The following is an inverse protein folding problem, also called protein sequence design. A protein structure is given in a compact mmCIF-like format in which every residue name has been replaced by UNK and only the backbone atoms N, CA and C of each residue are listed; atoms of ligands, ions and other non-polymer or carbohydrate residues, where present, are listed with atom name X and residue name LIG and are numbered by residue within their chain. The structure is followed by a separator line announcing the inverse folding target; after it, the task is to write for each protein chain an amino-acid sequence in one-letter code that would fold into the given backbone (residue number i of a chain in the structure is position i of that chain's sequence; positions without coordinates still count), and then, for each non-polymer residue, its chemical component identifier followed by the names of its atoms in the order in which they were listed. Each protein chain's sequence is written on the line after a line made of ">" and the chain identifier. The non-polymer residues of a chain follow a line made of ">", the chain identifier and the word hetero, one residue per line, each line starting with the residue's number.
data_IF_713460309590
#
_entry.id   IF_713460309590
#
_cell.length_a   1.000
_cell.length_b   1.000
_cell.length_c   1.000
_cell.angle_alpha   90.00
_cell.angle_beta   90.00
_cell.angle_gamma   90.00
#
_symmetry.space_group_name_H-M   'P 1'
#
loop_
_entity.id
_entity.type
_entity.pdbx_description
1 polymer ?
#
# COMPACT_ATOMS: atom_id res chain seq x y z
N UNK A 1 -32.90 -40.86 -10.19
CA UNK A 1 -33.80 -40.84 -11.15
C UNK A 1 -33.76 -38.88 -11.09
N UNK A 2 -32.70 -38.69 -12.02
CA UNK A 2 -33.34 -38.01 -13.46
C UNK A 2 -34.11 -36.44 -13.32
N UNK A 3 -33.40 -35.92 -14.30
CA UNK A 3 -33.35 -35.49 -15.37
C UNK A 3 -32.29 -33.94 -15.52
N UNK A 4 -31.79 -34.36 -16.53
CA UNK A 4 -31.12 -32.66 -16.95
C UNK A 4 -31.75 -31.63 -17.37
N UNK A 5 -31.32 -30.55 -17.79
CA UNK A 5 -31.57 -29.33 -19.15
C UNK A 5 -30.96 -27.95 -18.61
N UNK A 6 -29.46 -27.81 -19.06
CA UNK A 6 -29.15 -27.12 -20.38
C UNK A 6 -30.86 -26.27 -21.05
N UNK A 7 -29.86 -24.86 -21.01
CA UNK A 7 -30.49 -23.97 -22.29
C UNK A 7 -29.60 -22.78 -22.38
N UNK A 8 -29.03 -22.57 -23.47
CA UNK A 8 -27.90 -21.63 -23.78
C UNK A 8 -28.98 -20.39 -24.70
N UNK A 9 -28.86 -19.10 -24.44
CA UNK A 9 -28.98 -18.23 -25.69
C UNK A 9 -29.06 -16.92 -25.18
N UNK A 10 -27.96 -15.98 -26.02
CA UNK A 10 -28.43 -14.79 -26.49
C UNK A 10 -28.67 -13.55 -26.20
N UNK A 11 -27.83 -12.55 -26.87
CA UNK A 11 -27.34 -11.43 -26.73
C UNK A 11 -28.58 -10.20 -27.23
N UNK A 12 -28.55 -8.87 -26.96
CA UNK A 12 -28.56 -8.24 -27.85
C UNK A 12 -27.46 -7.16 -27.57
N UNK A 13 -26.55 -6.58 -27.79
CA UNK A 13 -25.70 -5.69 -29.24
C UNK A 13 -26.46 -4.06 -28.48
N UNK A 14 -25.82 -3.18 -28.68
CA UNK A 14 -26.04 -1.57 -28.39
C UNK A 14 -25.16 -0.79 -29.14
N UNK A 15 -25.82 -0.41 -30.07
CA UNK A 15 -25.10 0.72 -31.17
C UNK A 15 -25.98 2.19 -30.69
N UNK A 16 -24.95 3.19 -30.14
CA UNK A 16 -24.97 4.63 -30.02
C UNK A 16 -23.35 5.06 -30.78
N UNK A 17 -22.91 6.32 -31.17
CA UNK A 17 -23.55 6.89 -32.25
C UNK A 17 -22.81 7.87 -33.02
N UNK A 18 -23.30 8.15 -34.03
CA UNK A 18 -22.49 9.34 -35.03
C UNK A 18 -22.51 10.27 -34.58
N UNK A 19 -21.57 11.67 -34.29
CA UNK A 19 -21.84 13.17 -34.18
C UNK A 19 -20.94 13.51 -35.39
N UNK A 20 -22.20 14.26 -36.18
CA UNK A 20 -22.04 15.32 -37.00
C UNK A 20 -21.08 16.61 -36.83
N UNK A 21 -21.10 17.40 -37.78
CA UNK A 21 -20.84 18.83 -37.65
C UNK A 21 -19.35 19.04 -37.90
N UNK A 22 -19.29 20.75 -38.55
CA UNK A 22 -19.84 21.26 -39.28
C UNK A 22 -18.62 21.84 -40.83
N UNK A 23 -19.40 22.24 -41.77
CA UNK A 23 -18.64 22.92 -42.85
C UNK A 23 -17.97 24.14 -42.53
N UNK A 24 -17.32 24.26 -42.98
CA UNK A 24 -16.42 25.57 -42.68
C UNK A 24 -15.67 26.15 -44.55
N UNK A 25 -16.56 27.18 -45.25
CA UNK A 25 -16.02 28.05 -46.10
C UNK A 25 -14.32 27.66 -46.68
N UNK A 26 -14.67 28.11 -48.38
CA UNK A 26 -13.43 27.82 -49.71
C UNK A 26 -13.25 29.53 -49.39
N UNK A 27 -11.61 29.38 -49.42
CA UNK A 27 -11.12 30.87 -50.08
C UNK A 27 -10.32 30.50 -51.47
N UNK A 28 -10.93 30.86 -51.94
CA UNK A 28 -9.46 30.43 -53.57
C UNK A 28 -8.69 31.04 -53.50
N UNK A 29 -7.54 31.07 -53.44
CA UNK A 29 -6.33 31.12 -53.69
C UNK A 29 -5.38 30.77 -55.21
N UNK A 30 -5.76 31.20 -56.68
CA UNK A 30 -5.32 31.17 -57.38
C UNK A 30 -3.70 31.72 -57.07
N UNK A 31 -3.02 30.18 -57.81
CA UNK A 31 -1.63 30.44 -57.93
C UNK A 31 -0.80 29.94 -59.84
N UNK A 32 -0.34 30.51 -60.21
CA UNK A 32 0.25 29.90 -61.42
C UNK A 32 0.39 28.73 -61.76
N UNK A 33 0.07 28.27 -62.50
CA UNK A 33 0.93 27.33 -63.65
C UNK A 33 2.28 27.41 -63.72
N UNK A 34 3.11 26.85 -63.07
CA UNK A 34 4.64 26.72 -63.54
C UNK A 34 5.14 25.11 -64.32
N UNK A 35 5.26 24.63 -65.22
CA UNK A 35 5.32 23.85 -65.93
C UNK A 35 6.52 22.66 -65.41
N UNK A 36 6.29 21.39 -64.46
CA UNK A 36 7.41 20.47 -64.83
C UNK A 36 6.78 19.79 -64.46
N UNK A 37 7.22 18.79 -65.73
CA UNK A 37 6.82 17.22 -65.84
C UNK A 37 7.70 16.55 -65.00
N UNK A 38 7.19 16.25 -63.92
CA UNK A 38 8.02 15.12 -62.76
C UNK A 38 6.93 13.83 -62.90
N UNK A 39 7.79 13.08 -63.49
CA UNK A 39 7.16 11.19 -63.31
C UNK A 39 6.84 10.68 -61.74
N UNK A 40 5.73 10.49 -61.62
CA UNK A 40 5.53 10.03 -60.26
C UNK A 40 5.67 7.91 -60.51
N UNK A 41 6.73 7.68 -60.00
CA UNK A 41 7.27 6.60 -59.90
C UNK A 41 6.12 5.58 -59.39
N UNK A 42 5.59 4.68 -59.66
CA UNK A 42 4.73 4.13 -59.44
C UNK A 42 5.37 2.94 -58.21
N UNK A 43 5.46 3.36 -56.93
CA UNK A 43 5.51 2.69 -55.37
C UNK A 43 4.92 1.02 -56.18
N UNK A 44 5.97 0.19 -56.69
CA UNK A 44 5.49 -1.41 -56.60
C UNK A 44 4.58 -1.63 -55.42
N UNK A 45 3.58 -2.55 -55.91
CA UNK A 45 2.61 -3.02 -54.78
C UNK A 45 3.48 -3.88 -54.01
N UNK A 46 4.66 -5.14 -54.53
CA UNK A 46 5.33 -5.51 -53.75
C UNK A 46 6.34 -4.76 -52.93
N UNK A 47 7.02 -3.69 -53.07
CA UNK A 47 7.83 -3.09 -51.97
C UNK A 47 6.88 -2.72 -50.93
N UNK A 48 5.86 -2.16 -51.29
CA UNK A 48 4.02 -2.10 -49.60
C UNK A 48 4.59 -3.38 -49.24
N UNK A 49 4.19 -4.32 -49.75
CA UNK A 49 3.98 -5.92 -49.27
C UNK A 49 5.57 -6.11 -48.46
N UNK A 50 6.30 -6.05 -48.88
CA UNK A 50 7.85 -6.15 -47.84
C UNK A 50 8.07 -5.33 -46.87
N UNK A 51 7.83 -4.23 -46.92
CA UNK A 51 7.89 -3.31 -46.04
C UNK A 51 6.61 -3.21 -44.67
N UNK A 52 5.34 -3.53 -45.23
CA UNK A 52 4.56 -4.43 -44.48
C UNK A 52 4.86 -5.82 -43.53
N UNK A 53 5.21 -6.72 -44.16
CA UNK A 53 6.20 -7.24 -43.41
C UNK A 53 7.23 -7.48 -42.50
N UNK A 54 7.81 -6.39 -42.99
CA UNK A 54 9.15 -6.18 -42.24
C UNK A 54 8.80 -6.21 -41.25
N UNK A 55 7.67 -4.22 -41.35
CA UNK A 55 7.19 -3.63 -39.71
C UNK A 55 6.18 -4.82 -38.88
N UNK A 56 5.92 -5.74 -39.48
CA UNK A 56 5.46 -7.19 -38.81
C UNK A 56 6.11 -7.73 -37.61
N UNK A 57 7.02 -8.42 -38.53
CA UNK A 57 8.61 -9.14 -37.95
C UNK A 57 8.78 -8.21 -37.20
N UNK A 58 9.50 -7.00 -37.38
CA UNK A 58 9.90 -6.09 -35.87
C UNK A 58 8.74 -6.13 -34.94
N UNK A 59 7.44 -5.52 -35.06
CA UNK A 59 6.71 -5.58 -34.23
C UNK A 59 6.50 -7.14 -33.15
N UNK A 60 6.41 -8.09 -34.20
CA UNK A 60 6.34 -9.32 -33.54
C UNK A 60 7.98 -9.53 -32.88
N UNK A 61 9.41 -9.40 -33.27
CA UNK A 61 10.49 -9.36 -32.51
C UNK A 61 10.24 -8.55 -31.24
N UNK A 62 9.56 -7.23 -31.18
CA UNK A 62 9.00 -5.94 -30.20
C UNK A 62 7.72 -6.77 -29.11
N UNK A 63 7.04 -7.85 -29.95
CA UNK A 63 6.20 -8.09 -28.69
C UNK A 63 6.25 -9.53 -28.07
N UNK A 64 7.60 -9.76 -28.79
CA UNK A 64 8.32 -11.39 -28.39
C UNK A 64 9.72 -10.82 -27.30
N UNK A 65 9.89 -9.59 -27.06
CA UNK A 65 10.52 -9.23 -26.30
C UNK A 65 9.11 -9.52 -24.90
N UNK A 66 8.93 -10.91 -24.74
CA UNK A 66 8.17 -11.65 -23.19
C UNK A 66 9.25 -10.83 -22.56
N UNK A 67 8.59 -10.05 -21.45
CA UNK A 67 9.05 -9.96 -20.43
C UNK A 67 9.82 -11.46 -19.63
N UNK A 68 11.00 -11.11 -19.75
CA UNK A 68 11.76 -12.69 -18.96
C UNK A 68 10.26 -12.98 -18.07
N UNK A 69 10.84 -14.23 -17.95
CA UNK A 69 10.10 -14.79 -16.19
C UNK A 69 10.54 -13.86 -15.03
N UNK A 70 11.41 -13.61 -15.03
CA UNK A 70 12.70 -13.46 -13.68
C UNK A 70 12.31 -11.49 -13.85
N UNK A 71 12.14 -11.18 -14.68
CA UNK A 71 11.10 -9.48 -14.99
C UNK A 71 9.67 -9.60 -14.80
N UNK A 72 9.01 -10.10 -14.77
CA UNK A 72 7.58 -10.34 -14.54
C UNK A 72 7.73 -11.00 -13.12
N UNK A 73 8.25 -11.75 -12.60
CA UNK A 73 8.17 -11.78 -11.19
C UNK A 73 9.43 -10.73 -10.06
N UNK A 74 9.98 -10.00 -10.85
CA UNK A 74 10.37 -8.57 -10.40
C UNK A 74 9.08 -7.89 -10.34
N UNK A 75 8.87 -7.56 -11.16
CA UNK A 75 7.28 -6.75 -11.41
C UNK A 75 6.87 -6.70 -10.34
N UNK A 76 5.61 -8.36 -10.27
CA UNK A 76 4.93 -8.78 -9.17
C UNK A 76 5.82 -8.57 -7.85
N UNK A 77 6.87 -8.88 -7.41
CA UNK A 77 7.51 -7.93 -5.98
C UNK A 77 7.26 -7.32 -6.36
N UNK A 78 7.10 -6.05 -7.13
CA UNK A 78 7.33 -4.41 -7.04
C UNK A 78 5.95 -4.05 -6.72
N UNK A 79 4.93 -4.80 -7.10
CA UNK A 79 3.74 -4.78 -7.11
C UNK A 79 3.18 -4.93 -5.50
N UNK A 80 3.32 -6.16 -5.16
CA UNK A 80 3.44 -6.49 -3.62
C UNK A 80 3.88 -5.48 -2.94
N UNK A 81 4.82 -5.09 -3.04
CA UNK A 81 5.30 -3.85 -1.68
C UNK A 81 4.11 -2.60 -2.05
N UNK A 82 4.31 -2.18 -2.83
CA UNK A 82 3.56 -1.23 -3.74
C UNK A 82 2.04 -1.38 -2.93
N UNK A 83 1.48 -1.90 -2.71
CA UNK A 83 0.02 -2.25 -2.73
C UNK A 83 0.15 -2.84 -0.71
N UNK A 84 1.10 -2.38 -0.13
CA UNK A 84 1.27 -2.78 1.08
C UNK A 84 1.67 -4.10 1.72
N UNK A 85 1.65 -5.05 0.66
CA UNK A 85 2.00 -6.37 1.18
C UNK A 85 3.04 -6.90 1.63
N UNK A 86 3.98 -6.01 2.16
CA UNK A 86 5.60 -6.28 2.50
C UNK A 86 5.02 -6.31 3.78
N UNK A 87 5.60 -6.76 5.29
CA UNK A 87 5.74 -7.15 6.61
C UNK A 87 6.11 -5.56 7.09
N UNK A 88 5.42 -5.07 8.65
CA UNK A 88 5.81 -4.46 9.07
C UNK A 88 7.12 -4.07 9.30
N UNK A 89 8.28 -2.83 9.00
CA UNK A 89 9.30 -2.97 8.92
C UNK A 89 9.95 -3.44 9.94
N UNK A 90 10.93 -4.18 9.74
CA UNK A 90 11.73 -5.12 10.74
C UNK A 90 12.44 -4.23 12.04
N UNK A 91 12.74 -4.86 13.13
CA UNK A 91 12.56 -4.12 14.28
C UNK A 91 11.55 -2.60 14.55
N UNK A 92 10.75 -2.14 14.03
CA UNK A 92 9.43 -1.49 14.02
C UNK A 92 9.16 -2.10 15.63
N UNK A 93 9.53 -1.37 17.11
CA UNK A 93 8.87 -1.25 18.32
C UNK A 93 7.77 -0.43 18.96
N UNK A 94 6.96 -1.05 19.08
CA UNK A 94 5.37 -0.31 19.65
C UNK A 94 5.26 -0.48 21.11
N UNK A 95 5.84 0.80 22.32
CA UNK A 95 5.64 0.52 23.57
C UNK A 95 4.18 0.07 23.86
N UNK A 96 4.03 -1.07 24.49
CA UNK A 96 2.92 -1.45 25.44
C UNK A 96 2.55 -0.20 26.25
N UNK A 97 1.63 -0.26 26.67
CA UNK A 97 0.72 0.60 27.99
C UNK A 97 1.41 0.32 29.12
N UNK A 98 1.45 1.49 29.91
CA UNK A 98 2.33 0.83 31.45
C UNK A 98 1.56 -0.18 32.03
N UNK A 99 0.30 -0.02 32.21
CA UNK A 99 -0.30 -1.12 32.84
C UNK A 99 -0.39 -2.71 32.34
N UNK A 100 0.50 -2.55 31.40
CA UNK A 100 0.78 -4.37 30.50
C UNK A 100 1.88 -4.60 30.86
N UNK A 101 2.86 -3.74 31.25
CA UNK A 101 4.49 -4.22 31.48
C UNK A 101 4.83 -5.00 32.45
N UNK A 102 5.30 -5.83 32.74
CA UNK A 102 6.08 -7.00 33.57
C UNK A 102 6.87 -6.06 34.94
N UNK A 103 6.33 -6.31 35.96
CA UNK A 103 6.93 -5.78 37.24
C UNK A 103 7.85 -6.09 37.74
N UNK A 104 8.60 -6.85 36.90
CA UNK A 104 10.00 -7.34 36.96
C UNK A 104 11.01 -6.30 36.66
N UNK A 105 12.09 -6.25 37.12
CA UNK A 105 13.05 -4.75 36.93
C UNK A 105 13.80 -5.15 35.59
N UNK A 106 14.46 -6.51 36.00
CA UNK A 106 15.26 -7.13 35.05
C UNK A 106 14.75 -6.97 33.36
N UNK A 107 13.55 -7.66 33.50
CA UNK A 107 12.67 -7.61 32.17
C UNK A 107 12.19 -5.82 31.92
N UNK A 108 11.93 -5.46 32.67
CA UNK A 108 11.23 -3.91 32.60
C UNK A 108 13.00 -3.38 31.75
N UNK A 109 14.19 -3.28 32.42
CA UNK A 109 15.38 -2.95 32.19
C UNK A 109 15.41 -3.51 30.66
N UNK A 110 15.53 -4.40 30.18
CA UNK A 110 15.67 -5.43 29.01
C UNK A 110 14.53 -4.90 27.80
N UNK A 111 13.15 -4.48 28.58
CA UNK A 111 12.12 -4.38 27.57
C UNK A 111 12.78 -2.75 27.43
N UNK A 112 13.08 -1.85 28.18
CA UNK A 112 13.88 -0.46 27.46
C UNK A 112 14.74 -0.18 26.66
N UNK A 113 15.64 -1.37 27.32
CA UNK A 113 16.87 -1.17 25.99
C UNK A 113 16.58 -1.71 25.32
N UNK A 114 15.53 -2.48 24.30
CA UNK A 114 15.26 -3.14 23.03
C UNK A 114 14.37 -1.67 22.62
N UNK A 115 13.52 -0.30 23.80
CA UNK A 115 12.89 0.60 22.85
C UNK A 115 14.04 1.73 22.69
N UNK A 116 14.94 1.47 23.24
CA UNK A 116 15.87 2.12 23.45
C UNK A 116 16.76 2.15 21.97
N UNK A 117 16.76 1.08 21.51
CA UNK A 117 17.57 0.98 20.89
C UNK A 117 16.83 1.03 19.10
N UNK A 118 15.72 0.55 19.02
CA UNK A 118 14.85 0.42 18.39
C UNK A 118 14.29 1.93 18.11
N UNK A 119 14.77 3.21 18.82
CA UNK A 119 14.72 4.13 19.03
C UNK A 119 15.82 5.04 17.88
N UNK A 120 17.19 4.70 18.64
CA UNK A 120 18.26 4.38 18.00
C UNK A 120 18.47 4.46 16.24
N UNK A 121 17.59 3.25 15.97
CA UNK A 121 17.38 2.50 14.42
C UNK A 121 16.33 3.77 13.76
N UNK A 122 15.26 4.32 14.38
CA UNK A 122 14.37 5.35 14.15
C UNK A 122 15.07 6.45 13.50
N UNK A 123 15.71 6.83 14.43
CA UNK A 123 16.49 8.55 14.37
C UNK A 123 17.62 7.99 13.28
N UNK A 124 18.46 7.08 13.43
CA UNK A 124 19.58 6.50 12.43
C UNK A 124 18.63 6.62 10.88
N UNK A 125 17.33 5.74 10.93
CA UNK A 125 16.83 5.56 9.34
C UNK A 125 16.44 6.83 8.74
N UNK A 126 15.67 8.05 9.50
CA UNK A 126 15.58 9.45 9.09
C UNK A 126 16.90 10.07 8.61
N UNK A 127 17.65 10.03 9.69
CA UNK A 127 19.11 10.95 9.58
C UNK A 127 19.86 10.11 8.25
N UNK A 128 19.78 9.35 7.75
CA UNK A 128 20.73 8.64 6.76
C UNK A 128 19.71 9.26 5.46
N UNK A 129 18.47 9.60 5.91
CA UNK A 129 17.65 10.12 4.82
C UNK A 129 18.09 11.52 4.17
N UNK A 130 17.96 11.98 5.55
CA UNK A 130 18.08 13.46 4.98
C UNK A 130 19.42 14.25 4.92
N UNK A 131 20.43 13.15 5.23
CA UNK A 131 21.75 13.30 4.67
C UNK A 131 21.98 12.91 3.62
N UNK A 132 21.56 11.85 2.77
CA UNK A 132 21.55 11.34 1.40
C UNK A 132 20.35 12.77 0.31
N UNK A 133 19.84 13.34 1.04
CA UNK A 133 18.50 14.15 0.51
C UNK A 133 19.71 15.69 0.71
N UNK A 134 20.69 15.90 1.11
CA UNK A 134 21.27 17.28 0.94
C UNK A 134 22.56 17.08 -0.46
N UNK A 135 22.62 18.24 -1.26
CA UNK A 135 23.41 18.22 -2.50
C UNK A 135 24.60 17.96 -2.11
N UNK A 136 25.04 19.27 -0.89
CA UNK A 136 26.44 19.43 -0.08
C UNK A 136 26.04 19.36 1.16
N UNK A 137 27.01 19.06 2.14
CA UNK A 137 27.56 19.04 3.25
C UNK A 137 26.64 19.95 4.09
N UNK A 138 27.08 21.02 3.03
CA UNK A 138 26.68 22.92 3.60
C UNK A 138 25.35 23.27 3.29
N UNK A 139 24.44 22.15 2.16
CA UNK A 139 23.26 22.47 2.00
C UNK A 139 22.19 21.98 2.78
N UNK A 140 21.33 22.53 2.74
CA UNK A 140 19.57 22.17 3.59
C UNK A 140 19.13 20.89 2.67
N UNK A 141 19.03 19.69 3.82
CA UNK A 141 18.35 18.58 3.27
C UNK A 141 17.29 19.28 2.35
N UNK A 142 17.01 18.21 1.01
CA UNK A 142 15.74 18.76 0.41
C UNK A 142 14.42 18.19 0.54
N UNK A 143 15.01 16.52 1.20
CA UNK A 143 13.86 15.75 2.02
C UNK A 143 13.49 16.32 3.95
N UNK A 144 12.20 16.45 3.99
CA UNK A 144 11.50 17.23 4.99
C UNK A 144 10.69 15.82 5.77
N UNK A 145 10.95 15.44 7.18
CA UNK A 145 10.09 14.19 7.95
C UNK A 145 9.00 14.97 7.94
N UNK A 146 8.71 16.06 8.43
CA UNK A 146 7.53 16.85 9.18
C UNK A 146 6.73 16.32 9.91
N UNK A 147 7.55 15.43 10.97
CA UNK A 147 6.80 14.75 12.05
C UNK A 147 5.88 15.41 13.12
N UNK A 148 6.20 16.37 12.78
CA UNK A 148 4.27 16.69 13.87
C UNK A 148 3.27 16.79 13.28
N UNK A 149 3.28 16.67 12.05
CA UNK A 149 1.77 16.79 11.52
C UNK A 149 1.61 15.31 11.30
N UNK A 150 2.51 14.04 11.64
CA UNK A 150 1.81 12.55 10.73
C UNK A 150 0.71 12.07 12.21
N UNK A 151 1.09 12.33 13.51
CA UNK A 151 0.18 12.14 14.10
C UNK A 151 -1.39 12.90 13.72
N UNK A 152 -1.33 13.76 13.97
CA UNK A 152 -2.42 14.27 13.53
C UNK A 152 -2.98 14.14 12.18
N UNK A 153 -2.14 13.75 11.06
CA UNK A 153 -2.49 12.91 9.79
C UNK A 153 -3.42 11.65 10.41
N UNK A 154 -2.77 10.84 10.73
CA UNK A 154 -3.18 9.65 10.93
C UNK A 154 -4.21 9.23 12.12
N UNK A 155 -4.50 10.18 12.67
CA UNK A 155 -6.06 10.69 13.97
C UNK A 155 -7.10 10.68 12.83
N UNK A 156 -7.06 11.73 11.33
CA UNK A 156 -7.76 12.08 10.72
C UNK A 156 -8.02 11.05 9.72
N UNK A 157 -7.05 10.82 9.43
CA UNK A 157 -7.28 9.02 8.20
C UNK A 157 -8.00 8.04 8.81
N UNK A 158 -7.59 7.72 10.14
CA UNK A 158 -8.07 6.41 10.71
C UNK A 158 -9.79 7.11 10.80
N UNK A 159 -9.84 8.06 11.83
CA UNK A 159 -11.14 8.56 12.05
C UNK A 159 -12.27 8.18 10.99
N UNK A 160 -12.20 8.88 9.85
CA UNK A 160 -12.51 9.07 8.05
C UNK A 160 -12.73 7.09 7.47
N UNK A 161 -11.44 6.42 7.76
CA UNK A 161 -11.42 5.58 7.48
C UNK A 161 -12.68 4.26 8.29
N UNK A 162 -12.45 4.40 9.74
CA UNK A 162 -13.93 3.87 10.09
C UNK A 162 -15.20 4.04 10.32
N UNK A 163 -15.54 5.90 10.10
CA UNK A 163 -16.41 5.98 9.98
C UNK A 163 -16.96 5.82 8.31
N UNK A 164 -16.46 5.81 7.39
CA UNK A 164 -16.47 4.99 5.89
C UNK A 164 -16.88 3.36 5.99
N UNK A 165 -15.56 3.35 6.76
CA UNK A 165 -16.12 1.24 7.04
C UNK A 165 -17.21 1.54 7.54
N UNK A 166 -17.74 2.14 8.77
CA UNK A 166 -19.27 1.37 9.33
C UNK A 166 -20.35 2.04 8.10
N UNK A 167 -20.65 3.31 7.33
CA UNK A 167 -21.23 3.38 6.71
C UNK A 167 -21.13 2.45 4.95
N UNK A 168 -20.29 1.14 4.80
CA UNK A 168 -19.82 0.90 3.91
C UNK A 168 -19.62 0.93 3.03
N UNK A 169 -18.82 2.68 2.78
CA UNK A 169 -18.27 3.34 1.93
C UNK A 169 -16.99 2.90 1.25
N UNK A 170 -16.86 1.86 0.48
CA UNK A 170 -15.79 1.25 0.16
C UNK A 170 -14.77 1.98 -0.97
N UNK A 171 -15.17 2.87 -1.24
CA UNK A 171 -14.48 3.92 -2.30
C UNK A 171 -13.32 4.43 -1.61
N UNK A 172 -14.25 5.31 -0.28
CA UNK A 172 -13.69 5.91 0.32
C UNK A 172 -12.23 4.99 1.60
N UNK A 173 -12.62 4.02 1.82
CA UNK A 173 -11.53 2.80 2.06
C UNK A 173 -10.70 2.57 1.46
N UNK A 174 -10.99 2.41 -0.25
CA UNK A 174 -9.75 2.02 -0.92
C UNK A 174 -9.00 3.38 -1.17
N UNK A 175 -9.11 4.89 -1.05
CA UNK A 175 -8.40 6.02 -1.14
C UNK A 175 -7.77 5.99 0.06
N UNK A 176 -8.59 6.04 1.28
CA UNK A 176 -7.60 6.40 2.75
C UNK A 176 -6.29 4.93 2.91
N UNK A 177 -6.76 3.72 2.52
CA UNK A 177 -5.79 2.25 2.84
C UNK A 177 -4.95 2.16 1.85
N UNK A 178 -3.79 1.61 2.05
CA UNK A 178 -3.41 0.86 1.19
C UNK A 178 -4.35 -0.38 0.51
N UNK A 179 -4.00 -0.84 -0.38
CA UNK A 179 -4.94 -1.85 -1.45
C UNK A 179 -5.09 -3.60 -0.79
N UNK A 180 -3.92 -3.51 0.52
CA UNK A 180 -4.23 -4.98 0.62
C UNK A 180 -4.87 -4.48 2.38
N UNK A 181 -4.96 -3.64 3.03
CA UNK A 181 -6.04 -3.33 4.13
C UNK A 181 -6.94 -3.10 3.63
N UNK A 182 -7.34 -2.03 2.45
CA UNK A 182 -8.87 -2.10 1.89
C UNK A 182 -9.56 -3.33 1.74
N UNK A 183 -8.74 -4.02 1.08
CA UNK A 183 -9.52 -5.81 0.54
C UNK A 183 -9.80 -6.47 1.88
N UNK A 184 -9.02 -6.14 2.78
CA UNK A 184 -9.19 -6.81 4.30
C UNK A 184 -11.03 -6.18 4.60
N UNK A 185 -10.88 -4.98 5.10
CA UNK A 185 -11.77 -4.28 5.61
C UNK A 185 -13.23 -4.37 4.23
N UNK A 186 -12.72 -4.54 2.61
CA UNK A 186 -13.99 -4.73 1.83
C UNK A 186 -14.63 -6.42 2.17
N UNK A 187 -14.15 -7.30 2.11
CA UNK A 187 -14.56 -8.55 2.96
C UNK A 187 -14.76 -8.67 4.02
N UNK A 188 -14.32 -7.87 5.32
CA UNK A 188 -15.44 -7.72 6.21
C UNK A 188 -16.62 -6.75 5.99
N UNK A 189 -16.87 -6.20 5.31
CA UNK A 189 -18.26 -5.12 4.93
C UNK A 189 -18.90 -6.00 4.44
N UNK A 190 -18.10 -7.09 3.07
CA UNK A 190 -19.09 -7.86 2.33
C UNK A 190 -19.51 -9.26 3.48
N UNK A 191 -19.46 -9.69 4.36
CA UNK A 191 -19.86 -10.44 5.31
C UNK A 191 -21.02 -9.89 6.80
N UNK A 192 -21.16 -8.42 6.31
CA UNK A 192 -22.36 -8.14 6.81
C UNK A 192 -23.40 -8.35 6.22
N UNK A 193 -24.60 -8.34 7.36
CA UNK A 193 -26.06 -8.31 7.43
C UNK A 193 -26.54 -7.27 6.45
N UNK A 194 -27.23 -7.57 5.19
CA UNK A 194 -27.43 -6.36 4.30
C UNK A 194 -29.03 -5.51 4.89
N UNK A 195 -29.29 -6.61 6.27
CA UNK A 195 -30.48 -5.99 7.01
C UNK A 195 -29.83 -5.17 8.23
N UNK A 196 -28.59 -5.14 8.36
CA UNK A 196 -28.27 -4.30 9.81
C UNK A 196 -27.05 -3.11 8.89
N UNK A 197 -27.63 -1.95 9.51
CA UNK A 197 -26.25 -1.45 9.38
C UNK A 197 -25.50 -0.81 10.18
N UNK A 198 -24.21 -0.45 10.63
CA UNK A 198 -24.03 -0.02 11.43
C UNK A 198 -23.15 1.18 11.91
N UNK A 199 -23.15 2.04 12.87
CA UNK A 199 -23.29 3.01 12.95
C UNK A 199 -21.83 3.34 13.74
N UNK A 200 -20.76 3.84 13.29
CA UNK A 200 -19.79 4.46 14.11
C UNK A 200 -19.20 5.62 14.57
N UNK A 201 -19.25 6.08 15.76
CA UNK A 201 -18.94 7.40 16.54
C UNK A 201 -17.73 7.33 16.90
N UNK A 202 -16.74 8.67 16.43
CA UNK A 202 -15.72 8.51 17.61
C UNK A 202 -16.17 9.90 18.54
N UNK A 203 -16.42 9.52 19.74
CA UNK A 203 -16.77 10.06 20.97
C UNK A 203 -15.89 11.32 21.26
N UNK A 204 -14.65 10.90 21.69
CA UNK A 204 -13.64 11.80 22.26
C UNK A 204 -12.37 11.05 21.57
N UNK A 205 -11.10 11.98 22.29
CA UNK A 205 -9.83 11.50 22.41
C UNK A 205 -9.56 11.55 23.61
N UNK A 206 -9.26 10.44 24.16
CA UNK A 206 -8.48 9.89 25.61
C UNK A 206 -7.26 10.49 25.85
N UNK A 207 -6.82 10.49 26.80
CA UNK A 207 -5.22 10.61 27.29
C UNK A 207 -4.47 11.77 26.20
N UNK A 208 -5.56 13.07 25.78
CA UNK A 208 -4.85 14.28 25.20
C UNK A 208 -3.68 14.97 25.47
N UNK A 209 -3.31 14.72 26.43
CA UNK A 209 -1.74 15.44 27.01
C UNK A 209 -0.24 14.40 26.47
N UNK A 210 -1.11 12.79 26.22
CA UNK A 210 -0.04 11.78 25.53
C UNK A 210 0.37 11.42 24.55
N UNK A 211 -1.62 11.77 23.92
CA UNK A 211 -1.79 11.01 22.47
C UNK A 211 -2.51 12.49 21.58
N UNK A 212 -2.54 12.18 20.57
CA UNK A 212 -2.45 11.23 19.54
C UNK A 212 0.05 10.82 19.68
N UNK A 213 0.65 10.02 19.36
CA UNK A 213 1.89 10.31 19.17
C UNK A 213 1.93 9.56 18.64
N UNK A 214 3.69 9.69 17.88
CA UNK A 214 4.68 9.25 16.81
C UNK A 214 5.59 8.34 17.57
N UNK A 215 4.95 6.70 17.38
CA UNK A 215 5.70 6.26 17.78
C UNK A 215 6.99 5.38 17.51
N UNK A 216 6.92 4.89 15.83
CA UNK A 216 7.97 4.64 15.21
C UNK A 216 8.17 5.64 14.18
N UNK A 217 9.21 5.54 13.62
CA UNK A 217 9.19 6.22 12.36
C UNK A 217 10.97 5.68 11.19
N UNK A 218 10.02 4.70 10.12
CA UNK A 218 11.70 3.96 9.20
C UNK A 218 11.50 4.73 8.56
N UNK A 219 12.32 4.26 7.23
CA UNK A 219 12.58 4.65 6.19
C UNK A 219 13.22 3.65 5.74
N UNK A 220 13.00 3.05 4.89
CA UNK A 220 13.38 1.93 3.77
C UNK A 220 12.98 1.56 2.65
N UNK A 221 14.07 1.04 1.91
CA UNK A 221 14.27 0.83 0.66
C UNK A 221 13.66 -0.70 0.69
N UNK A 222 12.12 -0.86 0.60
CA UNK A 222 11.38 -2.56 0.89
C UNK A 222 11.81 -2.99 -0.45
N UNK A 223 11.75 -2.80 -1.31
CA UNK A 223 11.90 -3.43 -2.80
C UNK A 223 13.98 -3.29 -3.19
N UNK A 224 14.36 -4.30 -2.84
CA UNK A 224 15.47 -4.46 -3.57
C UNK A 224 15.62 -3.95 -4.93
N UNK A 225 14.83 -4.67 -5.76
CA UNK A 225 14.72 -4.37 -7.02
C UNK A 225 14.56 -2.59 -7.49
N UNK A 226 13.88 -1.77 -6.43
CA UNK A 226 13.67 -0.78 -6.80
C UNK A 226 14.77 0.62 -6.13
N UNK A 227 15.55 1.29 -6.93
CA UNK A 227 16.92 1.51 -5.83
C UNK A 227 16.16 3.27 -5.77
N UNK A 228 14.93 3.52 -6.47
CA UNK A 228 14.76 5.33 -6.60
C UNK A 228 13.42 5.06 -5.53
N UNK A 229 12.51 4.29 -5.35
CA UNK A 229 11.17 4.66 -4.32
C UNK A 229 11.80 4.22 -3.07
N UNK A 230 11.94 5.01 -2.41
CA UNK A 230 11.94 4.56 -0.37
C UNK A 230 10.41 4.34 0.04
N UNK A 231 10.08 3.54 0.78
CA UNK A 231 8.89 3.91 1.81
C UNK A 231 9.41 4.35 3.42
N UNK A 232 8.01 5.02 3.37
CA UNK A 232 7.86 5.86 4.71
C UNK A 232 7.03 4.60 5.24
N UNK A 233 7.39 4.55 6.57
CA UNK A 233 6.19 3.83 7.51
C UNK A 233 6.62 4.34 9.10
N UNK A 234 5.14 4.66 9.24
CA UNK A 234 4.86 5.25 10.47
C UNK A 234 4.13 4.80 11.67
N UNK A 235 4.53 4.55 12.52
CA UNK A 235 3.38 4.07 13.72
C UNK A 235 2.92 4.80 14.42
N UNK A 236 1.64 5.60 14.81
CA UNK A 236 0.81 6.19 15.43
C UNK A 236 0.12 5.80 16.20
N UNK A 237 0.34 5.69 18.37
CA UNK A 237 -0.40 5.61 19.29
C UNK A 237 -1.65 6.56 18.99
N UNK A 238 -3.05 6.50 19.16
CA UNK A 238 -4.14 6.70 19.01
C UNK A 238 -4.79 6.96 20.52
N UNK A 239 -5.22 7.11 21.73
CA UNK A 239 -6.21 6.82 22.20
C UNK A 239 -7.74 7.51 22.36
N UNK A 240 -8.40 6.73 21.97
CA UNK A 240 -9.85 7.34 22.11
C UNK A 240 -11.21 6.66 22.34
N UNK A 241 -11.88 7.33 23.17
CA UNK A 241 -13.53 6.96 23.50
C UNK A 241 -14.71 6.76 22.04
N UNK A 242 -14.57 5.42 21.64
CA UNK A 242 -14.93 4.98 20.42
C UNK A 242 -16.71 3.99 20.67
N UNK A 243 -17.68 4.25 20.01
CA UNK A 243 -19.11 3.86 20.35
C UNK A 243 -19.17 3.52 18.84
N UNK A 244 -19.99 2.34 18.72
CA UNK A 244 -20.41 1.25 17.90
C UNK A 244 -21.67 0.55 18.22
N UNK A 245 -22.70 0.85 17.37
CA UNK A 245 -24.22 0.09 17.35
C UNK A 245 -24.85 -0.29 16.07
N UNK A 246 -25.87 -1.23 16.33
CA UNK A 246 -26.22 -2.22 14.74
C UNK A 246 -27.30 -1.67 14.92
N UNK A 247 -28.11 -1.28 13.81
CA UNK A 247 -29.10 -0.98 13.65
C UNK A 247 -29.95 -1.77 12.69
N UNK A 248 -31.29 -2.10 12.70
CA UNK A 248 -32.28 -2.54 12.38
C UNK A 248 -33.27 -1.67 11.10
N UNK A 249 -33.50 -2.73 10.30
CA UNK A 249 -35.26 -1.89 9.66
C UNK A 249 -36.05 -2.61 10.17
N UNK A 250 -36.95 -1.91 11.18
CA UNK A 250 -38.00 -2.08 11.32
C UNK A 250 -39.09 -2.41 10.50
N UNK A 251 -39.45 -3.77 10.62
CA UNK A 251 -40.60 -4.15 9.40
C UNK A 251 -41.83 -3.76 9.67
N UNK A 252 -42.36 -2.81 10.08
CA UNK A 252 -43.47 -2.17 10.36
C UNK A 252 -43.54 -0.71 10.04
N UNK A 253 -43.78 -0.51 8.65
CA UNK A 253 -44.06 0.41 8.01
C UNK A 253 -43.60 1.97 7.86
N UNK A 254 -43.34 2.90 8.67
CA UNK A 254 -42.59 3.74 9.34
C UNK A 254 -41.08 3.17 9.13
N UNK A 255 -40.58 4.09 8.13
CA UNK A 255 -38.63 3.93 8.22
C UNK A 255 -38.12 4.32 9.59
N UNK A 256 -38.42 3.73 10.69
CA UNK A 256 -37.87 3.74 11.90
C UNK A 256 -37.15 2.85 11.66
N UNK A 257 -35.71 3.51 12.21
CA UNK A 257 -34.41 2.71 11.94
C UNK A 257 -34.32 1.93 13.58
N UNK A 258 -34.40 1.04 14.32
CA UNK A 258 -34.36 0.34 15.76
C UNK A 258 -32.38 -0.38 15.94
N UNK A 259 -32.42 0.24 17.20
CA UNK A 259 -30.87 -0.21 17.43
C UNK A 259 -30.92 -1.26 18.30
N UNK A 260 -30.42 -2.84 17.42
CA UNK A 260 -30.55 -3.89 17.73
C UNK A 260 -30.37 -4.06 19.18
N UNK A 261 -31.07 -4.44 20.24
CA UNK A 261 -30.96 -4.96 21.80
C UNK A 261 -29.40 -5.17 22.06
N UNK A 262 -28.92 -4.28 23.01
CA UNK A 262 -27.25 -4.87 23.13
C UNK A 262 -26.41 -4.64 22.16
N UNK A 263 -26.60 -3.95 21.04
CA UNK A 263 -25.53 -3.65 20.03
C UNK A 263 -24.88 -2.49 20.23
N UNK A 264 -24.95 -1.65 21.51
CA UNK A 264 -24.43 -0.29 21.72
C UNK A 264 -23.34 -0.57 22.65
N UNK A 265 -22.18 -0.31 22.10
CA UNK A 265 -21.03 -0.71 22.64
C UNK A 265 -19.60 0.70 22.83
N UNK A 266 -20.15 1.49 24.26
CA UNK A 266 -18.70 2.22 23.95
C UNK A 266 -17.40 1.72 24.39
N UNK A 267 -16.31 1.72 24.23
CA UNK A 267 -15.02 1.41 24.15
C UNK A 267 -13.68 2.25 24.14
N UNK A 268 -13.12 2.49 25.40
CA UNK A 268 -11.84 3.66 25.41
C UNK A 268 -10.56 2.59 25.02
N UNK A 269 -10.62 2.90 23.77
CA UNK A 269 -8.98 2.37 23.67
C UNK A 269 -8.06 2.87 23.08
N UNK A 270 -6.56 2.15 23.17
CA UNK A 270 -5.71 2.46 22.66
C UNK A 270 -4.95 2.03 21.33
N UNK A 271 -5.25 2.67 20.17
CA UNK A 271 -4.76 1.37 18.98
C UNK A 271 -3.81 2.19 18.32
N UNK A 272 -2.38 1.26 17.64
CA UNK A 272 -1.32 1.41 17.29
C UNK A 272 -1.63 1.23 15.31
N UNK A 273 -1.92 2.76 14.78
CA UNK A 273 -2.12 2.89 13.44
C UNK A 273 -0.52 3.15 12.73
N UNK A 274 -0.96 1.89 11.55
CA UNK A 274 0.24 2.36 10.40
C UNK A 274 -0.19 2.97 9.71
N UNK A 275 1.18 4.22 8.90
CA UNK A 275 0.82 5.05 8.16
C UNK A 275 2.05 4.12 7.44
N UNK A 276 1.50 3.94 6.25
CA UNK A 276 2.66 4.18 4.93
C UNK A 276 2.48 5.35 3.76
N UNK A 277 3.58 5.80 3.24
CA UNK A 277 3.97 6.47 2.12
C UNK A 277 4.92 6.17 0.99
N UNK A 278 5.23 6.20 -0.06
CA UNK A 278 6.09 6.02 -0.67
C UNK A 278 7.35 7.93 -1.09
N UNK A 279 8.15 7.39 -0.81
CA UNK A 279 9.29 8.86 -0.97
C UNK A 279 10.36 8.59 -2.59
N UNK A 280 10.39 9.18 -3.71
CA UNK A 280 11.27 8.84 -4.57
C UNK A 280 12.37 9.94 -4.41
N UNK A 281 14.05 9.36 -4.43
CA UNK A 281 15.20 9.64 -4.10
C UNK A 281 15.72 10.19 -5.02
N UNK A 282 15.07 11.16 -6.07
CA UNK A 282 15.58 11.85 -7.49
C UNK A 282 15.59 13.51 -6.45
N UNK A 283 14.06 13.61 -6.17
CA UNK A 283 13.93 14.67 -5.95
C UNK A 283 13.28 15.02 -4.33
N UNK A 284 12.93 14.00 -3.92
CA UNK A 284 12.68 13.58 -2.53
C UNK A 284 10.99 13.83 -2.87
N UNK A 285 9.96 14.32 -3.70
CA UNK A 285 8.69 14.08 -3.42
C UNK A 285 7.77 12.67 -3.00
N UNK A 286 7.42 13.44 -1.14
CA UNK A 286 6.40 12.33 -1.08
C UNK A 286 5.15 12.06 -0.97
N UNK A 287 4.53 10.84 -1.67
CA UNK A 287 3.26 10.69 -1.83
C UNK A 287 1.94 11.00 -0.36
N UNK A 288 1.09 11.01 -0.66
CA UNK A 288 -0.25 10.90 0.36
C UNK A 288 0.19 9.73 1.87
N UNK A 289 0.11 9.88 2.54
CA UNK A 289 -0.27 9.21 4.13
C UNK A 289 -1.01 8.14 3.46
N UNK A 290 -1.05 6.86 3.74
CA UNK A 290 -2.56 6.15 3.60
C UNK A 290 -2.32 5.14 4.70
N UNK A 291 -3.15 4.40 5.29
CA UNK A 291 -2.98 3.26 6.44
C UNK A 291 -2.72 2.43 5.73
N UNK A 292 -1.64 1.41 5.98
CA UNK A 292 -0.86 0.20 5.65
C UNK A 292 -2.25 -0.84 6.82
N UNK A 293 -2.21 -0.21 8.03
CA UNK A 293 -3.21 -1.38 8.76
C UNK A 293 -2.77 -0.59 10.73
N UNK A 294 -3.03 -2.00 11.34
CA UNK A 294 -3.38 -1.57 12.64
C UNK A 294 -2.11 -2.50 13.24
N UNK A 295 -1.52 -2.24 14.20
CA UNK A 295 -0.41 -3.61 14.92
C UNK A 295 -0.96 -3.21 16.77
N UNK A 296 -0.50 -4.57 16.96
CA UNK A 296 -0.13 -4.97 18.46
C UNK A 296 1.17 -4.12 19.09
N UNK A 297 0.89 -3.97 20.44
CA UNK A 297 1.83 -3.78 21.00
C UNK A 297 3.31 -5.05 21.21
N UNK A 298 3.84 -4.66 21.01
CA UNK A 298 5.35 -5.24 21.24
C UNK A 298 6.35 -5.56 22.48
N UNK A 299 5.99 -6.78 22.95
CA UNK A 299 6.55 -7.76 24.22
C UNK A 299 8.22 -7.77 23.62
N UNK A 300 9.00 -7.58 24.96
CA UNK A 300 10.16 -8.16 24.77
C UNK A 300 10.23 -9.39 24.06
N UNK A 301 9.72 -10.38 24.68
CA UNK A 301 9.96 -11.92 23.16
C UNK A 301 9.57 -12.04 22.26
N UNK A 302 8.39 -11.30 21.74
CA UNK A 302 8.15 -11.07 20.42
C UNK A 302 9.49 -10.42 19.38
N UNK A 303 10.07 -9.55 19.99
CA UNK A 303 11.04 -8.38 20.02
C UNK A 303 12.29 -9.35 19.46
N UNK A 304 12.28 -10.16 20.54
CA UNK A 304 13.66 -10.65 21.08
C UNK A 304 13.76 -12.05 19.18
N UNK A 305 12.46 -12.75 19.39
CA UNK A 305 12.51 -13.63 18.67
C UNK A 305 12.25 -12.82 16.85
N UNK A 306 11.83 -11.84 16.65
CA UNK A 306 11.77 -11.30 15.25
C UNK A 306 13.29 -11.13 15.19
N UNK A 307 14.21 -10.45 16.38
CA UNK A 307 15.66 -9.96 15.82
C UNK A 307 16.38 -11.69 15.58
N UNK A 308 16.15 -12.59 16.12
CA UNK A 308 16.47 -13.93 16.00
C UNK A 308 16.39 -13.99 14.53
N UNK A 309 15.02 -14.08 13.78
CA UNK A 309 14.78 -14.35 12.86
C UNK A 309 15.46 -13.20 11.59
N UNK A 310 16.06 -12.10 11.85
CA UNK A 310 16.20 -11.00 11.02
C UNK A 310 17.62 -11.59 10.79
N UNK A 311 18.59 -11.61 11.99
CA UNK A 311 19.82 -12.00 11.90
C UNK A 311 19.99 -12.86 11.21
N UNK A 312 19.35 -14.57 11.37
CA UNK A 312 19.21 -15.36 10.67
C UNK A 312 19.06 -15.14 9.05
N UNK A 313 18.34 -15.01 8.87
CA UNK A 313 18.24 -14.36 7.35
C UNK A 313 19.19 -13.45 6.74
N UNK A 314 19.60 -12.14 7.69
CA UNK A 314 20.94 -11.58 7.27
C UNK A 314 21.99 -11.96 7.09
N UNK A 315 22.49 -13.35 7.94
CA UNK A 315 23.86 -14.13 7.56
C UNK A 315 23.26 -15.02 6.82
N UNK A 316 22.26 -15.35 6.74
CA UNK A 316 21.68 -16.78 5.50
C UNK A 316 22.41 -15.12 4.01
N UNK A 317 21.74 -14.54 3.82
CA UNK A 317 21.88 -13.56 2.46
C UNK A 317 23.52 -13.07 2.66
N UNK A 318 24.12 -13.30 3.69
CA UNK A 318 25.37 -12.77 3.40
C UNK A 318 25.80 -14.18 3.06
N UNK A 319 25.83 -14.91 3.15
CA UNK A 319 26.80 -16.18 2.26
C UNK A 319 26.48 -17.18 4.00
N UNK A 320 26.58 -16.74 4.76
CA UNK A 320 27.08 -17.51 6.57
C UNK A 320 26.08 -18.90 6.89
N UNK A 321 26.67 -19.87 6.61
CA UNK A 321 25.94 -21.44 6.49
C UNK A 321 25.78 -21.02 8.42
N UNK A 322 24.38 -21.67 9.03
CA UNK A 322 24.18 -21.96 10.07
C UNK A 322 25.42 -23.03 10.66
N UNK A 323 26.11 -22.71 11.56
CA UNK A 323 27.43 -24.11 12.07
C UNK A 323 26.15 -25.47 12.42
N UNK A 324 24.92 -25.37 12.27
CA UNK A 324 24.45 -27.02 11.99
C UNK A 324 24.88 -27.57 10.65
N UNK A 325 24.55 -26.50 9.76
CA UNK A 325 24.74 -27.26 8.52
C UNK A 325 25.79 -27.10 7.60
N UNK A 326 26.90 -26.62 8.68
CA UNK A 326 28.45 -26.79 8.69
C UNK A 326 28.47 -27.85 9.00
N UNK A 327 27.88 -28.49 10.38
CA UNK A 327 28.79 -29.59 10.85
C UNK A 327 28.30 -30.85 9.97
N UNK A 328 26.68 -30.70 9.66
CA UNK A 328 26.19 -31.81 8.82
C UNK A 328 27.27 -31.57 7.70
N UNK A 329 27.37 -30.80 7.01
CA UNK A 329 28.42 -30.59 5.50
C UNK A 329 29.42 -31.18 5.83
N UNK A 330 29.97 -30.99 6.94
CA UNK A 330 31.57 -31.95 7.90
C UNK A 330 31.36 -33.35 7.91
N UNK A 331 30.12 -33.62 8.80
CA UNK A 331 29.94 -34.91 8.76
C UNK A 331 29.23 -36.16 7.58
N UNK A 332 29.14 -35.35 6.31
CA UNK A 332 28.16 -35.68 4.96
C UNK A 332 29.21 -36.20 3.94
N UNK A 333 30.77 -35.35 4.22
CA UNK A 333 31.81 -35.45 3.41
C UNK A 333 32.75 -36.89 3.76
N UNK A 334 32.49 -37.25 4.73
CA UNK A 334 32.91 -38.87 5.18
C UNK A 334 32.66 -40.07 4.89
N UNK A 335 32.12 -40.47 3.55
CA UNK A 335 31.62 -41.50 3.36
C UNK A 335 32.38 -42.52 1.89
#
# INVERSE_FOLDING_TARGET
>A
MASRAMASLRRPATQIAVAATPRGSSTAVRMPWDGSRRSYARVSRDKINRAMSQQQKLAERDATKEQTMSQMQKMAAKDVFKDGGGPLFPGTFVPIPFSQRSNNPLELAAYQWWRLKSYAQCVLSVLSIKLRSMPNWTSRPKWRAHRGRIAPTARALYRETLEAFAAGDKATVARLCMPRFAAQLHAAMDRRDPRETVRFEWVRDTRRLVYPRLVSHLIHPINPHDKTLLTEQAVVALSSQQQLSRHRQDGGGEGGTVVVPGSLRVQDKIEYVVLARSTDTKDYPSTQWRIWGTTGGTTAQAYRQEQAVIRKETAHRAGWKDKKEMQQAADGQGR
#
